data_IF_546586861901
#
_entry.id   IF_546586861901
#
_cell.length_a   1.000
_cell.length_b   1.000
_cell.length_c   1.000
_cell.angle_alpha   90.00
_cell.angle_beta   90.00
_cell.angle_gamma   90.00
#
_symmetry.space_group_name_H-M   'P 1'
#
loop_
_entity.id
_entity.type
_entity.pdbx_description
1 polymer ?
#
# COMPACT_ATOMS: atom_id res chain seq x y z
N UNK A 1 17.29 -5.23 -11.80
CA UNK A 1 16.30 -5.03 -10.91
C UNK A 1 16.39 -5.85 -9.96
N UNK A 2 16.09 -7.10 -10.42
CA UNK A 2 15.39 -8.48 -9.48
C UNK A 2 16.90 -8.92 -8.96
N UNK A 3 18.21 -8.53 -9.36
CA UNK A 3 19.73 -9.02 -8.81
C UNK A 3 19.24 -7.89 -7.84
N UNK A 4 18.93 -6.57 -7.62
CA UNK A 4 19.39 -5.56 -6.50
C UNK A 4 18.87 -5.81 -5.32
N UNK A 5 17.02 -6.33 -5.98
CA UNK A 5 16.28 -7.06 -4.99
C UNK A 5 16.65 -8.42 -4.24
N UNK A 6 16.82 -9.07 -4.65
CA UNK A 6 17.55 -9.75 -4.49
C UNK A 6 18.82 -9.99 -3.28
N UNK A 7 19.54 -8.99 -3.39
CA UNK A 7 21.11 -8.41 -3.01
C UNK A 7 20.47 -8.41 -1.68
N UNK A 8 19.44 -7.73 -1.67
CA UNK A 8 18.78 -7.04 -0.08
C UNK A 8 18.45 -5.66 -0.34
N UNK A 9 18.64 -4.76 -1.85
CA UNK A 9 18.43 -3.50 -1.93
C UNK A 9 16.95 -3.00 -1.12
N UNK A 10 16.75 -1.76 -0.75
CA UNK A 10 15.94 -1.02 -0.51
C UNK A 10 15.04 -1.01 -1.99
N UNK A 11 13.60 -0.84 -1.96
CA UNK A 11 13.06 -0.38 -3.13
C UNK A 11 11.62 0.32 -2.02
N UNK A 12 10.87 0.87 -3.67
CA UNK A 12 9.78 1.57 -3.34
C UNK A 12 8.77 1.59 -4.25
N UNK A 13 7.41 1.25 -4.17
CA UNK A 13 6.61 1.49 -5.53
C UNK A 13 5.71 2.91 -5.07
N UNK A 14 5.89 3.03 -5.96
CA UNK A 14 5.66 4.68 -6.56
C UNK A 14 4.33 5.06 -7.05
N UNK A 15 3.35 5.38 -6.78
CA UNK A 15 1.96 5.29 -8.15
C UNK A 15 2.03 7.00 -8.14
N UNK A 16 1.72 7.48 -8.94
CA UNK A 16 1.26 8.98 -9.42
C UNK A 16 -0.15 8.52 -10.67
N UNK A 17 -0.58 9.50 -9.72
CA UNK A 17 -1.94 9.68 -10.00
C UNK A 17 -2.34 10.78 -10.94
N UNK A 18 -3.09 10.90 -12.21
CA UNK A 18 -3.35 12.42 -12.62
C UNK A 18 -4.57 12.01 -13.41
N UNK A 19 -5.44 13.10 -13.12
CA UNK A 19 -6.78 13.51 -14.18
C UNK A 19 -6.26 13.90 -15.73
N UNK A 20 -7.11 13.65 -16.68
CA UNK A 20 -7.01 13.86 -17.96
C UNK A 20 -7.92 14.27 -18.59
N UNK A 21 -8.99 14.97 -18.36
CA UNK A 21 -10.15 15.60 -18.70
C UNK A 21 -9.70 16.57 -19.37
N UNK A 22 -10.43 16.42 -20.93
CA UNK A 22 -9.97 17.22 -21.66
C UNK A 22 -11.02 18.21 -21.26
N UNK A 23 -10.05 20.19 -21.97
CA UNK A 23 -11.03 21.01 -21.73
C UNK A 23 -10.44 21.78 -20.19
N UNK A 24 -10.18 21.58 -19.56
CA UNK A 24 -9.67 22.57 -18.56
C UNK A 24 -10.49 22.27 -17.58
N UNK A 25 -11.64 21.62 -17.55
CA UNK A 25 -12.43 21.28 -16.45
C UNK A 25 -12.18 20.55 -15.19
N UNK A 26 -12.02 21.24 -14.21
CA UNK A 26 -11.38 20.19 -12.72
C UNK A 26 -11.92 18.76 -12.65
N UNK A 27 -11.52 18.09 -11.46
CA UNK A 27 -12.19 16.74 -11.07
C UNK A 27 -13.50 16.98 -10.29
N UNK A 28 -15.10 16.70 -10.91
CA UNK A 28 -16.28 17.41 -9.87
C UNK A 28 -16.76 16.00 -9.60
N UNK A 29 -16.05 15.00 -9.96
CA UNK A 29 -16.93 13.69 -9.91
C UNK A 29 -15.60 12.13 -9.45
N UNK A 30 -16.57 11.69 -8.19
CA UNK A 30 -15.48 10.48 -8.49
C UNK A 30 -13.92 11.03 -7.94
N UNK A 31 -13.98 11.78 -6.68
CA UNK A 31 -12.69 11.91 -6.57
C UNK A 31 -11.57 11.17 -5.95
N UNK A 32 -10.68 11.52 -5.74
CA UNK A 32 -9.23 10.52 -5.17
C UNK A 32 -9.45 10.31 -3.98
N UNK A 33 -9.70 9.23 -3.66
CA UNK A 33 -9.16 8.72 -2.02
C UNK A 33 -7.74 8.39 -1.65
N UNK A 34 -7.36 8.68 -0.49
CA UNK A 34 -6.33 7.77 -0.37
C UNK A 34 -6.29 7.97 1.32
N UNK A 35 -6.45 6.63 1.62
CA UNK A 35 -6.61 5.53 2.96
C UNK A 35 -4.58 6.02 3.63
N UNK A 36 -4.41 6.08 4.46
CA UNK A 36 -3.22 5.91 5.21
C UNK A 36 -3.91 5.47 6.25
N UNK A 37 -3.09 4.16 6.23
CA UNK A 37 -3.76 2.99 7.34
C UNK A 37 -2.62 3.13 8.49
N UNK A 38 -3.05 2.92 9.86
CA UNK A 38 -2.35 2.71 11.11
C UNK A 38 -2.62 1.84 11.37
N UNK A 39 -1.50 0.54 11.96
CA UNK A 39 -1.74 -0.46 12.19
C UNK A 39 -1.59 -0.72 14.12
N UNK A 40 -1.69 -1.62 14.87
CA UNK A 40 -1.45 -1.15 16.11
C UNK A 40 0.21 -2.15 16.02
N UNK A 41 0.50 -1.41 16.39
CA UNK A 41 2.37 -1.62 16.83
C UNK A 41 2.20 -1.92 18.93
N UNK A 42 1.55 -1.50 19.54
CA UNK A 42 1.14 -1.93 21.03
C UNK A 42 0.46 -3.16 21.15
N UNK A 43 1.03 -4.44 20.75
CA UNK A 43 1.03 -5.89 21.53
C UNK A 43 2.11 -6.10 22.00
N UNK A 44 2.50 -6.59 23.22
CA UNK A 44 3.35 -7.69 23.36
C UNK A 44 2.84 -8.61 23.88
N UNK A 45 0.93 -8.61 23.76
CA UNK A 45 0.59 -9.86 24.15
C UNK A 45 -0.29 -10.99 23.43
N UNK A 46 0.46 -11.15 21.98
CA UNK A 46 -0.68 -12.14 21.47
C UNK A 46 0.48 -13.32 21.87
N UNK A 47 -0.54 -14.87 22.72
CA UNK A 47 0.35 -15.75 23.02
C UNK A 47 0.71 -16.33 21.73
N UNK A 48 1.93 -16.79 22.41
CA UNK A 48 3.02 -17.96 21.43
C UNK A 48 1.75 -18.83 20.34
N UNK A 49 1.87 -19.03 19.29
CA UNK A 49 1.68 -19.95 18.67
C UNK A 49 2.56 -20.82 19.27
N UNK A 50 1.98 -22.04 20.31
CA UNK A 50 2.66 -22.91 21.02
C UNK A 50 1.89 -24.32 20.89
N UNK A 51 1.18 -24.45 19.35
CA UNK A 51 1.24 -25.94 19.32
C UNK A 51 1.73 -26.50 17.84
N UNK A 52 3.47 -25.69 17.65
CA UNK A 52 4.22 -26.40 16.41
C UNK A 52 5.16 -26.48 17.31
N UNK A 53 6.06 -28.42 17.43
CA UNK A 53 7.16 -28.05 18.03
C UNK A 53 8.11 -27.42 17.22
N UNK A 54 8.92 -26.61 18.56
CA UNK A 54 10.08 -25.86 18.55
C UNK A 54 10.76 -26.49 17.97
N UNK A 55 11.57 -26.39 16.92
CA UNK A 55 12.59 -27.02 16.30
C UNK A 55 13.92 -25.44 16.49
N UNK A 56 14.69 -26.19 17.23
CA UNK A 56 15.88 -25.42 17.56
C UNK A 56 16.66 -24.75 16.38
N UNK A 57 16.87 -23.43 16.59
CA UNK A 57 17.25 -22.36 15.36
C UNK A 57 16.94 -21.44 15.44
N UNK A 58 17.47 -20.65 15.49
CA UNK A 58 17.34 -18.83 15.76
C UNK A 58 16.70 -18.43 14.50
N UNK A 59 15.35 -18.08 15.11
CA UNK A 59 14.67 -17.04 14.45
C UNK A 59 14.53 -16.15 14.75
N UNK A 60 15.17 -15.11 14.30
CA UNK A 60 14.26 -13.69 14.49
C UNK A 60 13.35 -13.61 13.77
N UNK A 61 12.08 -13.74 15.05
CA UNK A 61 10.76 -13.24 14.56
C UNK A 61 10.64 -11.77 14.34
N UNK A 62 10.74 -11.57 12.44
CA UNK A 62 10.44 -10.10 12.26
C UNK A 62 9.21 -9.39 12.44
N UNK A 63 9.14 -8.85 13.79
CA UNK A 63 8.02 -8.63 14.74
C UNK A 63 7.39 -7.40 13.85
N UNK A 64 7.47 -7.22 12.60
CA UNK A 64 6.82 -5.89 12.35
C UNK A 64 5.26 -5.94 11.74
N UNK A 65 4.63 -5.45 12.61
CA UNK A 65 2.58 -5.74 12.45
C UNK A 65 2.41 -4.45 11.60
N UNK A 66 2.37 -4.99 10.17
CA UNK A 66 1.53 -4.73 8.93
C UNK A 66 1.02 -5.53 8.08
N UNK A 67 0.37 -4.70 6.96
CA UNK A 67 -0.41 -5.51 5.55
C UNK A 67 0.70 -6.59 5.03
N UNK A 68 0.36 -8.23 4.53
CA UNK A 68 -1.09 -8.29 5.21
C UNK A 68 -1.68 -9.02 6.23
N UNK A 69 -0.38 -8.84 6.90
CA UNK A 69 -0.33 -9.62 8.59
C UNK A 69 -1.88 -8.64 9.31
N UNK A 70 -2.00 -7.66 9.23
CA UNK A 70 -2.65 -7.13 10.18
C UNK A 70 -3.79 -6.36 9.67
N UNK A 71 -4.51 -6.13 10.44
CA UNK A 71 -6.45 -4.91 9.97
C UNK A 71 -5.82 -3.57 10.41
N UNK A 72 -6.28 -2.68 9.56
CA UNK A 72 -5.96 -1.16 10.10
C UNK A 72 -7.16 -0.78 11.42
N UNK A 73 -6.50 0.26 11.99
CA UNK A 73 -7.37 0.80 13.35
C UNK A 73 -7.94 1.92 12.50
N UNK A 74 -9.47 1.45 12.88
CA UNK A 74 -10.20 2.70 11.78
C UNK A 74 -10.23 4.31 12.46
N UNK A 75 -9.98 4.38 13.74
CA UNK A 75 -10.25 5.49 14.17
C UNK A 75 -8.55 6.15 14.20
N UNK A 76 -7.40 5.48 14.01
CA UNK A 76 -6.47 6.23 14.11
C UNK A 76 -5.88 6.28 12.22
N UNK A 77 -6.49 5.77 11.20
CA UNK A 77 -6.21 5.65 10.16
C UNK A 77 -7.23 6.79 9.71
N UNK A 78 -6.41 7.07 8.35
CA UNK A 78 -6.82 8.36 7.95
C UNK A 78 -7.28 8.79 6.29
N UNK A 79 -8.61 9.30 5.74
CA UNK A 79 -8.81 9.37 4.85
C UNK A 79 -8.52 10.31 3.93
N UNK A 80 -7.46 11.03 2.71
CA UNK A 80 -7.81 11.77 2.14
C UNK A 80 -8.34 12.47 1.07
N UNK A 81 -8.86 12.91 0.98
CA UNK A 81 -9.78 13.61 -0.70
C UNK A 81 -9.14 14.50 -1.10
N UNK A 82 -9.02 14.43 -2.59
CA UNK A 82 -8.04 15.57 -3.38
C UNK A 82 -9.86 15.92 -4.00
N UNK A 83 -10.64 16.86 -4.18
CA UNK A 83 -11.70 17.40 -4.79
C UNK A 83 -10.81 18.27 -5.79
N UNK A 84 -11.84 18.45 -6.93
CA UNK A 84 -11.16 19.47 -7.98
C UNK A 84 -9.84 19.49 -8.41
N UNK A 85 -9.32 18.39 -8.57
CA UNK A 85 -7.87 18.51 -8.74
C UNK A 85 -7.94 18.86 -10.25
N UNK A 86 -7.03 19.75 -10.72
CA UNK A 86 -6.82 20.18 -12.33
C UNK A 86 -6.22 19.45 -12.67
N UNK A 87 -6.39 19.32 -14.47
CA UNK A 87 -5.74 18.44 -15.36
C UNK A 87 -3.56 18.82 -14.98
N UNK A 88 -3.28 20.07 -14.20
CA UNK A 88 -1.92 19.61 -14.21
C UNK A 88 -1.35 19.28 -13.01
N UNK A 89 -2.85 19.09 -11.83
CA UNK A 89 -1.92 17.98 -10.66
C UNK A 89 -1.93 16.66 -10.80
N UNK A 90 -1.03 16.27 -9.99
CA UNK A 90 -0.28 15.06 -9.78
C UNK A 90 -0.43 14.94 -8.45
N UNK A 91 -0.90 13.50 -8.06
CA UNK A 91 -0.66 12.65 -6.64
C UNK A 91 0.30 11.71 -6.49
N UNK A 92 1.34 12.12 -6.14
CA UNK A 92 2.35 11.32 -6.02
C UNK A 92 2.32 10.51 -4.59
N UNK A 93 2.49 9.30 -4.44
CA UNK A 93 2.31 8.42 -2.98
C UNK A 93 3.21 6.95 -3.01
N UNK A 94 3.65 6.89 -2.26
CA UNK A 94 4.26 5.48 -1.83
C UNK A 94 3.28 4.63 -1.52
N UNK A 95 2.71 3.57 -2.45
CA UNK A 95 1.86 2.59 -2.16
C UNK A 95 3.18 1.11 -1.30
N UNK A 96 4.03 1.10 -1.87
CA UNK A 96 4.67 0.29 -0.80
C UNK A 96 6.58 0.57 -0.37
N UNK A 97 7.05 0.21 1.02
CA UNK A 97 8.31 0.57 0.83
C UNK A 97 8.62 -1.05 1.60
N UNK A 98 9.64 -1.19 0.89
CA UNK A 98 10.36 -2.64 1.73
C UNK A 98 10.76 -2.53 3.11
N UNK A 99 11.09 -1.58 3.43
CA UNK A 99 11.22 -0.96 4.90
C UNK A 99 9.92 -1.00 5.73
N UNK A 100 9.83 -1.47 6.49
CA UNK A 100 8.56 -1.57 7.25
C UNK A 100 8.35 -0.21 8.38
N UNK A 101 9.59 0.44 8.97
CA UNK A 101 9.49 1.61 9.86
C UNK A 101 9.21 2.72 8.56
N UNK A 102 8.94 2.68 7.01
CA UNK A 102 8.50 3.72 6.04
C UNK A 102 6.84 3.37 5.82
N UNK A 103 6.44 4.85 5.38
CA UNK A 103 4.89 4.54 5.28
C UNK A 103 4.88 3.56 4.01
N UNK A 104 4.04 2.94 4.08
CA UNK A 104 3.45 1.71 3.45
C UNK A 104 2.18 1.18 3.38
N UNK A 105 1.64 0.86 2.40
CA UNK A 105 -0.12 0.17 2.52
C UNK A 105 -0.74 1.60 2.50
N UNK A 106 -0.41 2.65 1.63
CA UNK A 106 -1.42 3.82 1.35
C UNK A 106 -2.50 2.92 0.03
N UNK A 107 -3.51 2.52 0.48
CA UNK A 107 -4.77 2.42 -0.42
C UNK A 107 -5.50 3.48 -1.53
N UNK A 108 -5.73 3.55 -2.59
CA UNK A 108 -5.80 4.35 -3.39
C UNK A 108 -7.27 3.86 -4.21
N UNK A 109 -8.61 4.59 -4.12
CA UNK A 109 -9.67 4.46 -4.75
C UNK A 109 -10.03 5.70 -5.99
N UNK A 110 -10.98 5.69 -6.21
CA UNK A 110 -12.12 6.62 -6.84
C UNK A 110 -12.99 7.04 -5.76
N UNK A 111 -13.25 7.76 -4.85
CA UNK A 111 -14.93 7.04 -4.30
C UNK A 111 -15.80 7.69 -5.19
N UNK A 112 -17.03 7.00 -4.50
CA UNK A 112 -18.02 6.47 -5.25
C UNK A 112 -18.77 8.23 -5.21
N UNK A 113 -19.68 8.73 -6.19
CA UNK A 113 -20.08 9.83 -6.73
C UNK A 113 -21.52 9.74 -5.72
N UNK A 114 -21.49 10.76 -4.22
CA UNK A 114 -22.50 11.34 -3.69
C UNK A 114 -23.89 12.00 -4.14
N UNK A 115 -24.90 11.56 -3.59
CA UNK A 115 -26.38 12.08 -3.83
C UNK A 115 -26.37 13.82 -3.69
N UNK A 116 -26.25 14.39 -4.95
CA UNK A 116 -26.25 15.95 -4.78
C UNK A 116 -25.42 16.75 -5.26
N UNK A 117 -23.66 15.58 -5.49
CA UNK A 117 -23.07 15.89 -6.87
C UNK A 117 -23.43 16.92 -7.97
N UNK A 118 -22.99 17.57 -8.33
CA UNK A 118 -23.45 18.38 -9.82
C UNK A 118 -23.54 17.25 -10.90
N UNK A 119 -24.15 16.94 -11.68
CA UNK A 119 -23.90 16.41 -13.15
C UNK A 119 -22.71 16.80 -14.18
N UNK A 120 -21.66 16.20 -13.60
CA UNK A 120 -20.09 16.72 -14.40
C UNK A 120 -19.61 14.88 -14.81
N UNK A 121 -18.84 15.30 -15.70
CA UNK A 121 -18.16 14.20 -16.20
C UNK A 121 -17.56 13.23 -15.46
N UNK A 122 -18.06 12.22 -16.06
CA UNK A 122 -17.40 10.76 -15.81
C UNK A 122 -15.70 11.51 -15.88
N UNK A 123 -15.19 11.01 -14.39
CA UNK A 123 -13.75 11.21 -14.13
C UNK A 123 -12.97 10.19 -15.21
N UNK A 124 -12.18 11.09 -16.08
CA UNK A 124 -11.08 10.41 -17.12
C UNK A 124 -9.69 10.77 -16.21
N UNK A 125 -8.85 9.14 -15.97
CA UNK A 125 -7.79 9.38 -15.51
C UNK A 125 -6.52 8.03 -15.70
N UNK A 126 -5.36 8.58 -15.87
CA UNK A 126 -4.23 7.21 -15.66
C UNK A 126 -3.72 6.79 -14.21
N UNK A 127 -3.35 5.89 -13.80
CA UNK A 127 -2.75 5.62 -12.48
C UNK A 127 -1.34 4.97 -13.24
N UNK A 128 -0.32 6.05 -13.16
CA UNK A 128 0.80 5.34 -13.15
C UNK A 128 2.16 4.51 -12.09
N UNK A 129 2.22 3.19 -12.11
CA UNK A 129 3.40 2.89 -11.07
C UNK A 129 5.25 2.81 -11.48
N UNK A 130 5.51 3.54 -10.74
CA UNK A 130 6.95 3.07 -10.56
C UNK A 130 7.53 2.20 -9.47
N UNK A 131 8.44 1.43 -9.97
CA UNK A 131 9.41 0.80 -9.47
C UNK A 131 10.65 1.46 -8.97
N UNK A 132 10.86 1.93 -7.69
CA UNK A 132 12.16 2.46 -7.17
C UNK A 132 13.13 1.81 -6.13
N UNK A 133 14.35 1.80 -6.80
CA UNK A 133 15.56 1.03 -6.36
C UNK A 133 16.16 2.49 -5.83
N UNK A 134 16.60 2.32 -4.50
CA UNK A 134 17.60 2.79 -3.50
C UNK A 134 18.66 2.86 -3.52
N UNK A 135 19.38 3.07 -4.75
CA UNK A 135 21.31 2.41 -4.77
C UNK A 135 21.87 2.44 -3.45
N UNK A 136 22.67 1.82 -3.20
CA UNK A 136 23.51 1.39 -1.71
C UNK A 136 23.23 1.47 -0.71
N UNK A 137 21.39 1.47 -0.70
CA UNK A 137 20.67 1.20 0.17
C UNK A 137 20.01 -0.29 0.80
N UNK A 138 20.75 -1.21 1.64
CA UNK A 138 20.35 -2.05 1.74
C UNK A 138 19.41 -2.48 3.39
N UNK A 139 18.61 -3.13 2.93
CA UNK A 139 17.27 -3.41 4.14
C UNK A 139 17.90 -4.18 5.39
N UNK A 140 18.09 -3.87 6.40
CA UNK A 140 18.73 -4.46 7.30
C UNK A 140 17.40 -5.71 8.10
N UNK A 141 17.83 -7.22 8.02
CA UNK A 141 16.66 -8.21 8.16
C UNK A 141 15.32 -7.88 9.38
N UNK A 142 15.47 -7.65 9.98
CA UNK A 142 15.08 -6.44 11.23
C UNK A 142 14.10 -5.74 10.61
N UNK A 143 13.86 -5.26 10.10
CA UNK A 143 12.71 -3.93 9.12
C UNK A 143 12.71 -4.28 7.43
N UNK A 144 13.09 -5.71 7.13
CA UNK A 144 12.98 -6.37 5.92
C UNK A 144 10.80 -6.53 5.87
N UNK A 145 10.58 -6.06 4.85
CA UNK A 145 9.32 -6.04 4.33
C UNK A 145 9.00 -7.59 3.83
N UNK A 146 10.15 -7.32 2.88
CA UNK A 146 10.45 -8.59 1.74
C UNK A 146 11.09 -9.89 2.16
N UNK A 147 11.36 -10.10 3.72
CA UNK A 147 12.02 -11.41 4.03
C UNK A 147 11.32 -12.44 3.18
N UNK A 148 11.68 -13.24 3.37
CA UNK A 148 11.57 -14.82 3.00
C UNK A 148 9.92 -15.34 4.21
N UNK A 149 10.35 -15.25 5.16
CA UNK A 149 9.71 -15.63 6.21
C UNK A 149 8.50 -14.90 6.60
N UNK A 150 7.81 -14.07 5.62
CA UNK A 150 7.07 -13.30 5.88
C UNK A 150 5.68 -13.44 4.45
N UNK A 151 4.27 -13.21 4.33
CA UNK A 151 3.41 -13.23 3.68
C UNK A 151 3.76 -12.33 2.87
N UNK A 152 4.53 -12.58 1.98
CA UNK A 152 4.70 -11.23 0.52
C UNK A 152 3.34 -10.59 0.31
N UNK A 153 2.69 -8.95 -0.04
CA UNK A 153 2.53 -8.62 -1.18
C UNK A 153 2.33 -9.18 -2.30
N UNK A 154 1.58 -9.63 -3.05
CA UNK A 154 1.68 -9.68 -4.56
C UNK A 154 1.96 -8.28 -5.04
N UNK A 155 3.50 -8.20 -5.79
CA UNK A 155 4.22 -7.26 -6.33
C UNK A 155 4.04 -7.37 -8.12
N UNK A 156 3.66 -7.99 -8.49
CA UNK A 156 3.30 -8.10 -9.91
C UNK A 156 2.98 -6.77 -10.57
N UNK A 157 3.14 -6.58 -11.59
CA UNK A 157 2.53 -5.38 -12.15
C UNK A 157 0.63 -5.70 -12.33
N UNK A 158 0.22 -6.89 -13.00
CA UNK A 158 -0.57 -6.90 -13.43
C UNK A 158 -2.05 -7.52 -12.25
N UNK A 159 -1.53 -7.93 -11.24
CA UNK A 159 -2.63 -8.59 -10.12
C UNK A 159 -2.77 -6.83 -9.28
N UNK A 160 -1.93 -6.16 -9.48
CA UNK A 160 -2.13 -5.24 -8.48
C UNK A 160 -3.22 -4.00 -8.29
N UNK A 161 -3.92 -3.70 -9.80
CA UNK A 161 -5.22 -3.34 -9.17
C UNK A 161 -5.97 -4.29 -8.38
N UNK A 162 -6.17 -5.56 -8.85
CA UNK A 162 -6.93 -6.30 -7.64
C UNK A 162 -6.17 -6.63 -6.38
N UNK A 163 -5.21 -6.00 -6.19
CA UNK A 163 -4.54 -6.35 -5.10
C UNK A 163 -4.99 -6.73 -3.50
N UNK A 164 -6.43 -5.94 -3.65
CA UNK A 164 -7.36 -5.57 -2.09
C UNK A 164 -8.00 -6.84 -2.07
N UNK A 165 -8.63 -7.36 -3.42
CA UNK A 165 -9.84 -8.24 -3.60
C UNK A 165 -9.30 -9.61 -3.42
N UNK A 166 -8.52 -9.82 -3.81
CA UNK A 166 -8.05 -11.50 -3.74
C UNK A 166 -7.27 -11.68 -2.25
N UNK A 167 -6.41 -10.60 -1.99
CA UNK A 167 -5.76 -10.82 -0.48
C UNK A 167 -6.81 -10.92 0.70
N UNK A 168 -8.26 -9.98 0.19
CA UNK A 168 -9.58 -9.95 0.77
C UNK A 168 -10.07 -11.37 0.91
N UNK A 169 -10.36 -12.21 -0.07
CA UNK A 169 -10.95 -13.34 -0.27
C UNK A 169 -10.32 -14.61 0.78
N UNK A 170 -8.63 -14.56 0.49
CA UNK A 170 -8.22 -15.25 1.40
C UNK A 170 -8.20 -15.22 2.78
N UNK A 171 -9.10 -13.98 3.11
CA UNK A 171 -8.77 -13.62 5.30
C UNK A 171 -10.18 -14.68 5.60
N UNK A 172 -11.12 -14.69 4.69
CA UNK A 172 -12.44 -15.72 5.10
C UNK A 172 -13.38 -14.37 5.42
N UNK A 173 -14.27 -13.63 4.75
CA UNK A 173 -15.19 -13.45 5.49
C UNK A 173 -16.09 -14.45 6.43
#
# INVERSE_FOLDING_TARGET
>A
VIDAINKGARFAIVNAWRGVNSGGTPVGRAHLGLFSPQYDTSDSDHPSSSSLPRRHGHRHRCRHRCYPALRPKRPQSRWYVFPQMDHDEVLLFKQYDRRVDRISDVWHCSLPVFPGEEESSSRISFDCRAFVIFDNELVPKEVDRYCDDRMRPSLTLDESGCFCDEQAKKRGD
#
